data_IF_331761288212
#
_entry.id   IF_331761288212
#
_cell.length_a   1.000
_cell.length_b   1.000
_cell.length_c   1.000
_cell.angle_alpha   90.00
_cell.angle_beta   90.00
_cell.angle_gamma   90.00
#
_symmetry.space_group_name_H-M   'P 1'
#
loop_
_entity.id
_entity.type
_entity.pdbx_description
1 polymer ?
#
# COMPACT_ATOMS: atom_id res chain seq x y z
N UNK A 1 13.71 16.69 8.56
CA UNK A 1 12.38 16.30 8.47
C UNK A 1 12.52 16.31 6.83
N UNK A 2 12.34 15.08 6.23
CA UNK A 2 11.92 14.99 4.61
C UNK A 2 11.02 16.09 4.13
N UNK A 3 10.64 16.59 3.21
CA UNK A 3 9.57 17.14 2.92
C UNK A 3 8.85 16.45 2.46
N UNK A 4 8.15 15.85 1.99
CA UNK A 4 6.29 15.28 1.26
C UNK A 4 6.24 16.32 0.18
N UNK A 5 5.88 15.49 -1.13
CA UNK A 5 5.22 16.21 -2.18
C UNK A 5 3.93 15.35 -2.12
N UNK A 6 2.62 16.02 -2.01
CA UNK A 6 1.31 15.42 -2.04
C UNK A 6 0.37 16.04 -3.03
N UNK A 7 -0.10 14.50 -3.05
CA UNK A 7 -1.28 14.31 -4.45
C UNK A 7 -2.12 13.69 -3.90
N UNK A 8 -3.26 13.75 -4.52
CA UNK A 8 -4.16 12.93 -4.39
C UNK A 8 -5.02 12.33 -5.52
N UNK A 9 -5.51 11.45 -5.86
CA UNK A 9 -6.43 10.47 -7.05
C UNK A 9 -8.07 10.22 -6.39
N UNK A 10 -8.75 9.88 -6.78
CA UNK A 10 -10.20 9.10 -6.92
C UNK A 10 -9.64 7.34 -6.91
N UNK A 11 -10.38 6.79 -6.31
CA UNK A 11 -9.95 5.37 -6.83
C UNK A 11 -11.46 4.36 -6.89
N UNK A 12 -11.57 3.12 -7.01
CA UNK A 12 -13.03 2.29 -6.94
C UNK A 12 -12.87 2.31 -5.60
N UNK A 13 -12.17 2.23 -4.65
CA UNK A 13 -11.22 1.93 -2.67
C UNK A 13 -11.53 3.31 -1.90
N UNK A 14 -11.96 4.57 -2.74
CA UNK A 14 -11.87 5.33 -1.83
C UNK A 14 -10.83 6.44 -2.56
N UNK A 15 -10.96 7.81 -2.35
CA UNK A 15 -9.66 9.33 -2.61
C UNK A 15 -8.17 8.42 -2.02
N UNK A 16 -7.56 8.45 -2.54
CA UNK A 16 -6.09 8.19 -1.99
C UNK A 16 -5.32 9.34 -1.99
N UNK A 17 -4.17 9.14 -0.44
CA UNK A 17 -3.62 10.09 -0.58
C UNK A 17 -1.59 9.84 -0.97
N UNK A 18 -1.49 10.40 -1.71
CA UNK A 18 0.24 9.86 -2.17
C UNK A 18 1.14 10.93 -2.00
N UNK A 19 2.09 10.80 -1.22
CA UNK A 19 3.23 11.43 -0.46
C UNK A 19 4.47 10.81 -1.18
N UNK A 20 5.26 11.42 -1.90
CA UNK A 20 7.08 11.31 -2.51
C UNK A 20 7.59 12.28 -2.10
N UNK A 21 8.94 11.98 -1.58
CA UNK A 21 10.15 12.63 -1.71
C UNK A 21 11.15 12.17 -2.40
N UNK A 22 11.97 13.20 -2.48
CA UNK A 22 13.13 13.21 -4.04
C UNK A 22 13.84 11.87 -4.18
N UNK A 23 13.46 11.03 -2.92
CA UNK A 23 14.36 9.49 -3.15
C UNK A 23 13.06 8.48 -3.92
N UNK A 24 11.65 8.32 -3.64
CA UNK A 24 10.69 8.06 -4.30
C UNK A 24 9.09 8.19 -3.67
N UNK A 25 8.36 7.45 -3.62
CA UNK A 25 6.85 6.92 -2.87
C UNK A 25 7.19 6.81 -1.62
N UNK A 26 6.73 7.45 -0.53
CA UNK A 26 7.02 7.41 1.04
C UNK A 26 5.92 7.09 1.89
N UNK A 27 4.61 7.49 1.00
CA UNK A 27 3.51 7.33 2.03
C UNK A 27 2.70 6.96 0.93
N UNK A 28 1.41 6.11 1.22
CA UNK A 28 0.02 6.17 0.84
C UNK A 28 -0.85 5.88 1.27
N UNK A 29 -1.66 6.77 1.45
CA UNK A 29 -2.86 6.45 2.34
C UNK A 29 -4.12 6.65 1.79
N UNK A 30 -5.47 5.79 2.51
CA UNK A 30 -6.43 6.04 2.22
C UNK A 30 -7.79 6.93 2.52
N UNK A 31 -8.14 7.54 2.30
CA UNK A 31 -8.80 8.91 2.86
C UNK A 31 -10.33 8.65 3.20
N UNK A 32 -10.66 8.66 3.81
CA UNK A 32 -12.52 8.44 4.10
C UNK A 32 -13.17 9.55 3.42
N UNK A 33 -14.11 9.35 2.69
CA UNK A 33 -15.39 10.27 2.09
C UNK A 33 -15.48 11.19 3.14
N UNK A 34 -14.86 12.28 2.90
CA UNK A 34 -15.18 13.43 3.89
C UNK A 34 -14.59 13.71 5.11
N UNK A 35 -13.86 12.99 5.12
CA UNK A 35 -12.53 12.90 6.40
C UNK A 35 -11.19 13.57 6.10
N UNK A 36 -10.80 14.67 5.60
CA UNK A 36 -9.44 14.58 5.72
C UNK A 36 -9.13 15.20 7.35
N UNK A 37 -8.30 14.68 8.05
CA UNK A 37 -7.44 14.79 9.37
C UNK A 37 -7.07 15.96 9.08
N UNK A 38 -7.44 16.64 10.40
CA UNK A 38 -6.37 18.29 10.10
C UNK A 38 -5.01 18.32 10.26
N UNK A 39 -4.82 17.37 10.43
CA UNK A 39 -2.70 17.43 10.13
C UNK A 39 -2.69 17.03 9.26
N UNK A 40 -3.64 15.99 8.22
CA UNK A 40 -3.00 15.80 6.85
C UNK A 40 -3.61 16.88 5.69
N UNK A 41 -4.83 17.54 6.09
CA UNK A 41 -5.01 18.85 4.66
C UNK A 41 -3.78 19.88 4.78
N UNK A 42 -3.55 20.20 6.36
CA UNK A 42 -2.17 21.07 6.77
C UNK A 42 -1.08 20.76 6.04
N UNK A 43 -0.37 19.01 5.66
CA UNK A 43 0.73 19.07 5.17
C UNK A 43 0.18 19.03 3.34
N UNK A 44 -1.04 18.79 3.07
CA UNK A 44 -1.36 18.55 1.40
C UNK A 44 -1.29 20.17 0.91
N UNK A 45 -1.42 20.33 1.78
CA UNK A 45 -2.17 21.78 1.26
C UNK A 45 -1.12 22.98 1.32
N UNK A 46 0.24 22.69 1.74
CA UNK A 46 1.26 23.86 2.07
C UNK A 46 2.21 23.23 1.02
N UNK A 47 2.12 22.76 0.36
CA UNK A 47 3.33 22.54 -0.55
C UNK A 47 3.19 22.68 -2.11
N UNK A 48 3.07 24.16 -1.94
CA UNK A 48 3.19 24.55 -2.96
C UNK A 48 4.30 25.55 -3.10
N UNK A 49 5.52 25.64 -1.54
CA UNK A 49 6.97 25.75 -1.71
C UNK A 49 7.83 24.98 -1.65
N UNK A 50 8.49 25.27 -3.08
CA UNK A 50 10.06 24.23 -2.97
C UNK A 50 10.23 22.57 -3.21
N UNK A 51 9.09 21.78 -3.37
CA UNK A 51 9.26 20.39 -3.74
C UNK A 51 10.27 20.49 -4.71
N UNK A 52 11.15 20.32 -5.20
CA UNK A 52 12.16 20.41 -6.75
C UNK A 52 11.48 19.15 -7.16
N UNK A 53 11.62 19.62 -8.55
CA UNK A 53 11.16 18.74 -10.13
C UNK A 53 10.84 17.42 -9.71
N UNK A 54 11.95 16.97 -9.20
CA UNK A 54 11.90 15.26 -9.31
C UNK A 54 10.97 14.79 -8.20
N UNK A 55 10.43 15.36 -7.18
CA UNK A 55 8.87 14.61 -6.43
C UNK A 55 8.10 15.07 -7.06
N UNK A 56 7.73 15.98 -7.48
CA UNK A 56 6.45 16.53 -8.99
C UNK A 56 6.39 15.04 -9.78
N UNK A 57 7.71 15.09 -10.60
CA UNK A 57 7.70 13.66 -11.68
C UNK A 57 7.14 12.63 -10.83
N UNK A 58 8.20 12.05 -9.81
CA UNK A 58 7.49 11.23 -8.92
C UNK A 58 5.86 10.97 -8.80
N UNK A 59 5.41 11.67 -8.05
CA UNK A 59 4.02 12.23 -8.23
C UNK A 59 3.53 12.07 -9.19
N UNK A 60 3.70 12.42 -10.25
CA UNK A 60 2.97 12.06 -11.03
C UNK A 60 2.90 11.11 -11.60
N UNK A 61 3.65 9.97 -11.92
CA UNK A 61 3.80 8.89 -12.40
C UNK A 61 3.41 7.94 -11.23
N UNK A 62 3.27 8.01 -9.84
CA UNK A 62 3.04 7.98 -9.14
C UNK A 62 0.85 7.66 -9.29
N UNK A 63 0.53 8.59 -9.70
CA UNK A 63 -0.75 8.53 -10.02
C UNK A 63 -1.26 7.88 -11.45
N UNK A 64 -0.44 7.69 -12.18
CA UNK A 64 -0.51 7.41 -13.37
C UNK A 64 -0.70 6.32 -13.16
N UNK A 65 0.79 5.48 -12.81
CA UNK A 65 0.39 3.72 -12.56
C UNK A 65 -0.90 3.32 -11.63
N UNK A 66 -1.43 4.07 -10.37
CA UNK A 66 -2.77 3.66 -9.02
C UNK A 66 -3.81 3.82 -10.59
N UNK A 67 -3.61 4.73 -11.31
CA UNK A 67 -5.28 4.89 -12.30
C UNK A 67 -5.26 3.66 -13.60
N UNK A 68 -3.76 3.54 -13.67
CA UNK A 68 -3.73 2.01 -14.96
C UNK A 68 -3.73 0.76 -13.46
N UNK A 69 -3.52 0.76 -12.76
CA UNK A 69 -3.70 -0.26 -11.45
C UNK A 69 -5.41 -0.72 -11.50
N UNK A 70 -5.84 0.35 -11.14
CA UNK A 70 -7.13 0.59 -10.86
C UNK A 70 -8.04 -0.03 -12.42
N UNK A 71 -7.33 0.99 -13.40
CA UNK A 71 -7.97 0.75 -14.63
C UNK A 71 -7.68 -1.26 -14.94
N UNK A 72 -6.96 -2.16 -14.52
CA UNK A 72 -6.80 -3.12 -14.49
C UNK A 72 -5.79 -3.67 -15.74
N UNK A 73 -5.21 -2.52 -15.99
CA UNK A 73 -3.87 -2.25 -17.13
C UNK A 73 -2.57 -2.37 -16.59
N UNK A 74 -2.20 -2.33 -15.33
CA UNK A 74 -1.06 -2.45 -14.71
C UNK A 74 -1.25 -3.74 -13.43
N UNK A 75 -0.11 -4.62 -13.76
CA UNK A 75 -0.48 -5.79 -12.26
C UNK A 75 1.23 -6.01 -11.37
N UNK A 76 2.12 -4.63 -11.69
CA UNK A 76 3.01 -4.10 -11.03
C UNK A 76 3.84 -2.73 -10.69
N UNK A 77 3.76 -1.89 -9.34
CA UNK A 77 4.04 -0.57 -9.63
C UNK A 77 5.41 -0.73 -9.58
N UNK A 78 6.32 0.48 -10.87
CA UNK A 78 7.79 0.58 -11.30
C UNK A 78 7.85 1.90 -10.54
N UNK A 79 7.87 2.34 -9.33
CA UNK A 79 8.06 3.34 -8.60
C UNK A 79 9.65 3.20 -7.91
N UNK A 80 10.25 4.33 -7.34
CA UNK A 80 11.22 4.34 -6.39
C UNK A 80 10.85 4.44 -5.13
N UNK A 81 10.93 3.68 -4.01
CA UNK A 81 10.31 3.76 -2.88
C UNK A 81 11.03 4.04 -1.90
N UNK A 82 10.63 5.40 -1.08
CA UNK A 82 11.42 5.40 -0.15
C UNK A 82 10.93 5.00 1.58
N UNK A 83 12.06 4.01 1.59
CA UNK A 83 12.05 3.60 2.95
C UNK A 83 12.30 4.17 4.20
N UNK A 84 13.28 5.39 4.20
CA UNK A 84 13.69 6.27 5.23
C UNK A 84 13.12 6.04 6.16
N UNK A 85 11.59 6.11 6.34
CA UNK A 85 10.68 6.07 7.05
C UNK A 85 10.51 4.70 8.03
N UNK A 86 10.68 3.86 7.73
CA UNK A 86 10.59 2.36 8.03
C UNK A 86 11.63 1.74 9.02
N UNK A 87 11.47 1.00 10.10
CA UNK A 87 12.71 0.29 10.74
C UNK A 87 12.95 -0.75 9.72
N UNK A 88 14.19 -1.22 10.10
CA UNK A 88 15.25 -2.26 9.73
C UNK A 88 14.01 -3.46 9.35
N UNK A 89 13.42 -4.26 9.87
CA UNK A 89 12.09 -5.28 9.89
C UNK A 89 11.10 -4.90 9.13
N UNK A 90 10.53 -3.57 9.60
CA UNK A 90 9.50 -3.14 8.20
C UNK A 90 10.25 -3.27 6.87
N UNK A 91 11.52 -2.84 6.90
CA UNK A 91 11.81 -2.69 4.96
C UNK A 91 12.11 -3.87 5.09
N UNK A 92 13.04 -4.47 5.64
CA UNK A 92 13.05 -6.66 5.24
C UNK A 92 11.37 -7.27 4.96
N UNK A 93 10.87 -6.87 6.05
CA UNK A 93 9.22 -7.94 5.15
C UNK A 93 8.86 -6.92 4.46
N UNK A 94 8.48 -5.74 4.59
CA UNK A 94 7.82 -4.79 3.18
C UNK A 94 8.60 -5.25 1.96
N UNK A 95 10.02 -5.48 1.87
CA UNK A 95 10.72 -5.67 0.65
C UNK A 95 10.38 -7.14 0.14
N UNK A 96 10.23 -8.35 1.26
CA UNK A 96 10.29 -9.60 0.60
C UNK A 96 8.65 -9.94 0.19
N UNK A 97 8.01 -9.02 0.79
CA UNK A 97 6.56 -8.81 0.57
C UNK A 97 6.09 -8.60 -0.98
N UNK A 98 6.74 -6.98 -1.46
CA UNK A 98 7.00 -6.69 -2.82
C UNK A 98 7.42 -7.68 -3.67
N UNK A 99 8.46 -8.45 -3.12
CA UNK A 99 9.51 -8.96 -4.50
C UNK A 99 8.45 -10.30 -4.81
N UNK A 100 7.72 -10.85 -3.85
CA UNK A 100 7.69 -12.44 -3.69
C UNK A 100 5.99 -12.77 -4.04
N UNK A 101 5.42 -11.85 -3.34
CA UNK A 101 4.03 -11.92 -3.84
C UNK A 101 2.89 -11.27 -4.84
N UNK A 102 3.23 -12.09 -6.21
CA UNK A 102 2.64 -11.23 -7.34
C UNK A 102 1.00 -10.76 -7.58
N UNK A 103 0.79 -10.21 -8.54
CA UNK A 103 -0.87 -10.08 -8.78
C UNK A 103 -1.22 -11.36 -8.53
N UNK A 104 -2.55 -11.02 -8.19
CA UNK A 104 -3.84 -12.50 -8.13
C UNK A 104 -3.48 -13.67 -7.20
N UNK A 105 -2.13 -13.44 -6.40
CA UNK A 105 -1.55 -14.43 -5.44
C UNK A 105 -2.06 -13.74 -3.80
N UNK A 106 -1.77 -14.61 -3.34
CA UNK A 106 -1.88 -14.97 -1.95
C UNK A 106 -0.49 -15.00 -0.83
N UNK A 107 0.08 -14.54 0.12
CA UNK A 107 0.61 -15.51 0.98
C UNK A 107 -0.28 -15.59 2.40
N UNK A 108 0.20 -16.21 3.35
CA UNK A 108 -0.23 -16.41 4.54
C UNK A 108 1.15 -15.45 5.26
N UNK A 109 0.36 -15.09 6.60
CA UNK A 109 1.67 -13.98 7.77
C UNK A 109 2.75 -15.60 7.88
N UNK A 110 1.88 -16.36 7.93
CA UNK A 110 3.58 -17.71 8.41
C UNK A 110 4.58 -17.76 7.10
N UNK A 111 3.91 -18.00 5.65
CA UNK A 111 4.99 -18.23 4.73
C UNK A 111 5.42 -16.91 4.47
N UNK A 112 5.18 -15.89 4.80
CA UNK A 112 5.67 -14.45 4.38
C UNK A 112 7.05 -14.36 5.67
N UNK A 113 6.51 -15.03 6.76
CA UNK A 113 7.79 -15.11 8.13
C UNK A 113 9.04 -15.92 7.83
N UNK A 114 8.03 -16.90 7.02
CA UNK A 114 9.48 -17.97 6.26
C UNK A 114 10.00 -17.04 5.28
N UNK A 115 9.90 -16.74 4.49
CA UNK A 115 10.40 -15.93 3.55
C UNK A 115 11.44 -14.28 4.34
N UNK A 116 10.99 -14.15 4.81
CA UNK A 116 11.59 -13.24 5.45
C UNK A 116 12.98 -13.70 6.36
N UNK A 117 12.51 -14.77 6.79
CA UNK A 117 14.16 -15.44 6.94
C UNK A 117 14.88 -15.87 6.07
N UNK A 118 14.49 -16.35 4.54
CA UNK A 118 15.32 -16.75 4.05
C UNK A 118 15.79 -15.70 3.05
N UNK A 119 15.31 -14.41 3.38
CA UNK A 119 15.60 -13.09 2.47
C UNK A 119 17.07 -12.45 3.14
N UNK A 120 17.63 -11.48 2.15
CA UNK A 120 19.03 -11.23 2.54
C UNK A 120 19.78 -10.76 3.93
N UNK A 121 18.44 -10.38 4.72
CA UNK A 121 18.65 -9.72 6.70
C UNK A 121 18.74 -11.31 7.19
N UNK A 122 17.70 -12.47 6.55
CA UNK A 122 18.06 -13.39 7.62
C UNK A 122 17.10 -13.04 8.66
N UNK A 123 15.75 -12.40 8.87
CA UNK A 123 15.05 -12.10 10.06
C UNK A 123 13.82 -12.82 10.93
N UNK A 124 14.11 -13.41 11.65
CA UNK A 124 13.23 -14.33 12.11
C UNK A 124 12.42 -13.65 12.89
N UNK A 125 10.86 -13.57 12.76
CA UNK A 125 9.49 -12.85 13.26
C UNK A 125 9.10 -14.09 13.06
N UNK A 126 7.96 -13.57 14.88
CA UNK A 126 6.90 -14.53 14.80
C UNK A 126 6.28 -14.10 13.62
N UNK A 127 4.56 -14.62 12.98
CA UNK A 127 3.68 -14.06 12.21
C UNK A 127 2.52 -12.91 13.18
N UNK A 128 2.77 -13.12 14.16
CA UNK A 128 1.90 -12.25 14.99
C UNK A 128 3.19 -10.60 14.87
N UNK A 129 3.80 -10.49 14.52
CA UNK A 129 5.30 -9.39 14.30
C UNK A 129 4.63 -9.08 13.03
N UNK A 130 4.86 -10.08 11.49
CA UNK A 130 4.57 -10.03 10.69
C UNK A 130 3.17 -9.18 10.69
N UNK A 131 1.85 -9.54 11.41
CA UNK A 131 0.42 -8.81 11.46
C UNK A 131 0.60 -7.63 11.55
N UNK A 132 1.35 -7.13 12.50
CA UNK A 132 1.68 -5.69 12.88
C UNK A 132 2.75 -4.85 11.88
N UNK A 133 3.44 -5.62 11.18
CA UNK A 133 4.05 -5.07 10.28
C UNK A 133 3.50 -4.03 8.85
N UNK A 134 2.44 -5.16 8.63
CA UNK A 134 1.15 -5.54 7.64
C UNK A 134 -0.13 -4.11 7.95
N UNK A 135 -0.11 -4.21 9.33
CA UNK A 135 -0.68 -3.16 10.10
C UNK A 135 -0.21 -1.50 9.80
N UNK A 136 1.03 -1.53 9.69
CA UNK A 136 1.73 0.18 9.79
C UNK A 136 2.78 -0.09 8.35
N UNK A 137 2.08 -0.62 7.29
CA UNK A 137 2.61 -0.57 5.90
C UNK A 137 2.83 1.11 5.61
N UNK A 138 3.67 1.79 5.28
CA UNK A 138 3.14 2.70 4.68
C UNK A 138 3.03 3.34 3.66
N UNK A 139 3.10 1.97 2.52
CA UNK A 139 3.02 2.25 1.33
C UNK A 139 1.59 0.85 0.19
N UNK A 140 0.66 0.92 1.37
CA UNK A 140 -0.47 -0.13 1.10
C UNK A 140 -1.04 -0.12 -0.29
N UNK A 141 -1.12 -0.59 -1.15
CA UNK A 141 -1.49 -1.21 -2.66
C UNK A 141 -0.37 -1.35 -3.43
N UNK A 142 0.69 -0.57 -3.12
CA UNK A 142 2.42 -0.43 -3.99
C UNK A 142 2.71 -1.63 -3.20
N UNK A 143 3.42 -2.03 -2.11
CA UNK A 143 3.22 -2.56 -0.92
C UNK A 143 2.08 -3.50 -1.05
N UNK A 144 1.91 -5.03 -0.99
CA UNK A 144 0.56 -5.48 -1.65
C UNK A 144 0.37 -6.02 0.07
N UNK A 145 0.19 -5.74 1.24
CA UNK A 145 -0.13 -6.06 2.41
C UNK A 145 -1.95 -6.31 2.32
N UNK A 146 -2.82 -6.47 1.11
CA UNK A 146 -3.88 -7.25 1.59
C UNK A 146 -3.89 -8.69 0.91
N UNK A 147 -2.58 -8.58 0.01
CA UNK A 147 -2.34 -10.10 -0.13
C UNK A 147 -2.17 -11.20 0.59
N UNK A 148 -1.46 -10.61 1.80
CA UNK A 148 -1.40 -11.12 3.18
C UNK A 148 -2.32 -11.61 3.51
N UNK A 149 -2.46 -13.10 4.13
CA UNK A 149 -3.93 -13.65 4.52
C UNK A 149 -3.81 -14.31 6.03
N UNK A 150 -4.99 -14.66 6.20
CA UNK A 150 -4.18 -15.99 7.87
C UNK A 150 -4.57 -17.13 7.06
N UNK A 151 -3.98 -18.47 7.48
CA UNK A 151 -4.57 -19.67 7.57
C UNK A 151 -5.95 -19.94 7.36
N UNK A 152 -6.68 -19.38 8.12
CA UNK A 152 -8.01 -19.88 7.98
C UNK A 152 -9.05 -18.88 7.98
N UNK A 153 -8.38 -17.73 7.00
CA UNK A 153 -9.69 -16.21 6.39
C UNK A 153 -8.82 -14.98 6.23
N UNK A 154 -9.59 -14.26 5.53
CA UNK A 154 -8.55 -13.08 5.44
C UNK A 154 -7.55 -12.33 6.19
N UNK A 155 -7.74 -12.51 7.32
CA UNK A 155 -6.90 -11.76 8.23
C UNK A 155 -7.40 -10.49 8.87
N UNK A 156 -6.79 -9.99 9.55
CA UNK A 156 -6.94 -8.30 9.11
C UNK A 156 -6.24 -7.28 8.27
N UNK A 157 -6.95 -6.11 8.30
CA UNK A 157 -6.75 -5.05 7.22
C UNK A 157 -6.42 -3.84 8.04
N UNK A 158 -5.97 -2.75 7.52
CA UNK A 158 -5.87 -1.36 8.47
C UNK A 158 -5.95 -0.31 6.83
N UNK A 159 -6.63 -0.79 6.01
CA UNK A 159 -6.08 -0.01 4.92
C UNK A 159 -8.11 0.80 5.13
N UNK A 160 -8.37 1.83 4.93
CA UNK A 160 -9.84 2.72 4.65
C UNK A 160 -10.62 2.16 5.48
N UNK A 161 -11.58 1.26 4.42
CA UNK A 161 -12.44 0.58 5.69
C UNK A 161 -12.47 -1.07 5.94
N UNK A 162 -11.41 -1.14 6.43
CA UNK A 162 -10.58 -2.38 6.91
C UNK A 162 -10.31 -3.73 5.72
N UNK A 163 -11.73 -5.04 6.62
CA UNK A 163 -11.57 -6.18 5.59
C UNK A 163 -11.69 -5.71 4.07
N UNK A 164 -13.09 -4.88 4.42
CA UNK A 164 -14.01 -4.89 3.21
C UNK A 164 -12.86 -4.30 1.61
N UNK A 165 -12.27 -3.49 1.92
CA UNK A 165 -10.95 -3.07 0.86
C UNK A 165 -10.22 -4.21 0.59
N UNK A 166 -9.65 -4.70 1.69
CA UNK A 166 -8.86 -5.64 1.32
C UNK A 166 -9.21 -7.46 0.41
N UNK A 167 -10.80 -7.32 1.03
CA UNK A 167 -11.85 -8.56 0.26
C UNK A 167 -11.96 -7.83 -1.78
N UNK A 168 -12.16 -6.49 -1.69
CA UNK A 168 -12.62 -6.10 -2.98
C UNK A 168 -11.25 -6.03 -3.73
N UNK A 169 -9.97 -5.61 -3.21
CA UNK A 169 -8.42 -5.91 -4.06
C UNK A 169 -8.45 -7.07 -4.28
N UNK A 170 -8.77 -8.76 -3.14
CA UNK A 170 -8.46 -9.94 -3.38
C UNK A 170 -9.17 -10.31 -4.55
N UNK A 171 -10.43 -9.52 -4.60
CA UNK A 171 -11.29 -10.05 -5.78
C UNK A 171 -11.30 -9.35 -7.14
N UNK A 172 -10.70 -7.67 -7.29
CA UNK A 172 -10.15 -7.31 -8.11
C UNK A 172 -8.85 -7.69 -8.63
N UNK A 173 -8.53 -8.42 -7.92
CA UNK A 173 -6.80 -9.29 -8.68
C UNK A 173 -7.25 -10.55 -8.83
N UNK A 174 -8.35 -10.89 -8.72
CA UNK A 174 -8.84 -12.36 -9.41
C UNK A 174 -8.09 -13.84 -8.31
N UNK A 175 -7.55 -13.22 -7.27
CA UNK A 175 -6.92 -13.83 -5.90
C UNK A 175 -8.44 -14.56 -5.27
N UNK A 176 -9.23 -13.88 -5.53
CA UNK A 176 -11.22 -14.63 -4.58
C UNK A 176 -12.27 -14.45 -6.09
N UNK A 177 -12.79 -15.18 -5.63
CA UNK A 177 -13.95 -15.60 -6.27
C UNK A 177 -15.00 -14.08 -6.03
N UNK A 178 -15.53 -13.75 -7.51
CA UNK A 178 -16.28 -12.71 -7.28
C UNK A 178 -17.86 -13.02 -6.59
N UNK A 179 -17.91 -12.65 -5.39
CA UNK A 179 -19.25 -13.11 -4.66
C UNK A 179 -20.71 -12.41 -5.22
N UNK A 180 -21.40 -12.99 -5.55
CA UNK A 180 -23.08 -12.05 -5.82
C UNK A 180 -23.84 -11.08 -4.99
N UNK A 181 -22.88 -11.49 -3.48
CA UNK A 181 -23.35 -10.43 -2.51
C UNK A 181 -22.83 -9.40 -2.01
N UNK A 182 -21.51 -8.91 -3.26
CA UNK A 182 -20.89 -8.20 -3.02
C UNK A 182 -21.12 -6.74 -4.18
N UNK A 183 -21.58 -5.57 -3.66
CA UNK A 183 -21.29 -4.25 -4.54
C UNK A 183 -20.46 -3.13 -3.48
N UNK A 184 -19.52 -2.50 -4.51
CA UNK A 184 -18.92 -1.64 -3.33
C UNK A 184 -19.11 -0.83 -3.03
N UNK A 185 -19.37 0.23 -1.90
CA UNK A 185 -20.19 1.19 -1.52
C UNK A 185 -19.80 2.61 -2.20
N UNK A 186 -20.75 2.58 -2.79
CA UNK A 186 -20.67 3.93 -3.52
C UNK A 186 -20.61 4.08 -4.76
N UNK A 187 -20.05 3.01 -5.95
CA UNK A 187 -20.64 3.11 -7.66
C UNK A 187 -21.73 4.15 -7.93
#
# INVERSE_FOLDING_TARGET
MTELAWGTLSSPVGPLAVGCTPAGVARLYFRAPGGASRRETAQAGAGQGGTGQASTGLLSAARDQLAEYFAGQRRHFDLPLDWSGCSRAQHQVLSVLYDSVGYGETATYGDLAQRAVAGPDGISLPARAIGRIMGSNPLPLIVPCHRVVAGNGLGGYSGGTGIEIKRWLLIFEGALPATLDWSPAGA
#
